data_IF_129882926272
#
_entry.id   IF_129882926272
#
_cell.length_a   1.000
_cell.length_b   1.000
_cell.length_c   1.000
_cell.angle_alpha   90.00
_cell.angle_beta   90.00
_cell.angle_gamma   90.00
#
_symmetry.space_group_name_H-M   'P 1'
#
loop_
_entity.id
_entity.type
_entity.pdbx_description
1 polymer ?
#
# COMPACT_ATOMS: atom_id res chain seq x y z
N UNK A 1 -7.68 -12.50 -3.29
CA UNK A 1 -8.26 -11.73 -2.89
C UNK A 1 -7.79 -11.70 -1.58
N UNK A 2 -7.51 -10.05 -0.70
CA UNK A 2 -6.57 -9.92 -0.40
C UNK A 2 -8.00 -9.42 1.17
N UNK A 3 -7.48 -9.89 2.83
CA UNK A 3 -8.24 -9.72 3.40
C UNK A 3 -7.83 -9.40 4.95
N UNK A 4 -8.33 -8.16 5.61
CA UNK A 4 -7.42 -7.78 6.46
C UNK A 4 -8.17 -8.03 8.10
N UNK A 5 -7.34 -9.01 8.89
CA UNK A 5 -7.87 -9.74 10.04
C UNK A 5 -6.91 -9.18 11.04
N UNK A 6 -7.41 -9.80 12.22
CA UNK A 6 -5.97 -10.03 12.89
C UNK A 6 -5.32 -10.39 13.24
N UNK A 7 -4.15 -9.73 13.23
CA UNK A 7 -2.99 -10.84 13.02
C UNK A 7 -2.66 -12.01 13.68
N UNK A 8 -1.62 -12.93 13.34
CA UNK A 8 -1.43 -14.32 13.68
C UNK A 8 0.08 -13.68 14.96
N UNK A 9 0.28 -13.02 14.69
CA UNK A 9 1.63 -12.16 15.66
C UNK A 9 0.83 -12.27 16.97
N UNK A 10 2.16 -13.00 18.02
CA UNK A 10 1.79 -13.70 19.29
C UNK A 10 2.18 -12.16 20.04
N UNK A 11 1.51 -11.82 21.02
CA UNK A 11 1.82 -10.04 21.43
C UNK A 11 1.68 -9.13 20.58
N UNK A 12 1.16 -8.99 20.09
CA UNK A 12 1.13 -8.16 19.43
C UNK A 12 -0.71 -7.33 18.43
N UNK A 13 -1.47 -6.70 19.50
CA UNK A 13 -2.75 -6.37 19.21
C UNK A 13 -2.45 -5.52 17.91
N UNK A 14 -3.25 -5.69 16.72
CA UNK A 14 -2.64 -5.71 15.30
C UNK A 14 -3.65 -5.79 14.24
N UNK A 15 -3.44 -5.61 13.22
CA UNK A 15 -4.05 -6.50 11.70
C UNK A 15 -2.84 -6.57 10.77
N UNK A 16 -3.34 -7.69 10.16
CA UNK A 16 -2.62 -8.45 9.33
C UNK A 16 -3.69 -8.58 8.05
N UNK A 17 -2.85 -8.85 6.88
CA UNK A 17 -3.69 -9.02 5.44
C UNK A 17 -3.19 -10.70 5.42
N UNK A 18 -4.30 -11.26 4.91
CA UNK A 18 -4.26 -12.43 4.83
C UNK A 18 -5.09 -13.00 3.17
N UNK A 19 -4.45 -14.00 2.41
CA UNK A 19 -4.61 -14.23 1.12
C UNK A 19 -6.04 -15.50 1.10
N UNK A 20 -7.06 -15.16 0.73
CA UNK A 20 -8.12 -15.81 -0.23
C UNK A 20 -8.03 -16.30 -1.24
N UNK A 21 -7.90 -17.49 -2.01
CA UNK A 21 -7.72 -17.63 -3.48
C UNK A 21 -5.89 -18.63 -3.45
N UNK A 22 -5.98 -18.36 -4.77
CA UNK A 22 -4.36 -19.15 -5.48
C UNK A 22 -3.77 -17.50 -5.92
N UNK A 23 -1.90 -17.43 -5.35
CA UNK A 23 -1.27 -16.58 -6.13
C UNK A 23 -0.01 -17.37 -6.43
N UNK A 24 0.64 -17.52 -7.67
CA UNK A 24 2.08 -17.87 -7.95
C UNK A 24 2.95 -16.88 -7.76
N UNK A 25 4.22 -17.77 -7.24
CA UNK A 25 5.81 -17.07 -6.85
C UNK A 25 5.94 -16.01 -8.29
N UNK A 26 6.23 -14.88 -7.70
CA UNK A 26 6.37 -13.93 -8.80
C UNK A 26 5.05 -13.12 -8.93
N UNK A 27 4.06 -13.56 -8.37
CA UNK A 27 3.06 -12.59 -8.39
C UNK A 27 2.80 -11.23 -8.10
N UNK A 28 2.67 -9.79 -8.66
CA UNK A 28 2.24 -9.23 -7.55
C UNK A 28 0.88 -9.12 -6.94
N UNK A 29 1.13 -9.04 -5.33
CA UNK A 29 -0.10 -8.90 -4.40
C UNK A 29 -0.73 -7.86 -4.26
N UNK A 30 -0.22 -6.55 -4.01
CA UNK A 30 -0.38 -5.26 -3.54
C UNK A 30 0.77 -4.54 -3.64
N UNK A 31 -0.05 -3.24 -3.52
CA UNK A 31 0.91 -1.90 -3.76
C UNK A 31 0.74 -1.24 -2.22
N UNK A 32 2.10 -0.50 -1.65
CA UNK A 32 2.11 -0.07 -0.36
C UNK A 32 1.90 1.19 -0.70
N UNK A 33 1.14 1.67 -0.32
CA UNK A 33 0.49 3.08 -0.75
C UNK A 33 0.98 4.37 0.46
N UNK A 34 1.35 4.83 0.13
CA UNK A 34 1.27 6.14 0.68
C UNK A 34 2.00 7.63 0.41
N UNK A 35 2.34 8.57 0.86
CA UNK A 35 2.51 9.90 0.52
C UNK A 35 4.73 9.46 0.04
N UNK A 36 5.07 9.93 -1.13
CA UNK A 36 6.32 9.75 -1.62
C UNK A 36 7.51 11.01 -0.93
N UNK A 37 8.19 10.92 -0.19
CA UNK A 37 9.25 11.72 0.06
C UNK A 37 10.48 11.25 -0.61
N UNK A 38 11.47 12.11 -1.34
CA UNK A 38 12.50 12.61 -1.53
C UNK A 38 13.37 12.34 -1.03
N UNK A 39 14.86 12.38 -1.03
CA UNK A 39 15.96 12.22 -0.19
C UNK A 39 15.99 13.70 1.05
N UNK A 40 15.15 14.56 0.07
CA UNK A 40 15.43 15.90 0.71
C UNK A 40 14.08 16.40 1.27
N UNK A 41 13.41 15.67 1.42
CA UNK A 41 12.20 16.64 1.47
C UNK A 41 11.76 16.18 2.88
N UNK A 42 11.28 17.04 3.88
CA UNK A 42 11.03 17.51 5.17
C UNK A 42 9.84 16.51 5.60
N UNK A 43 10.37 15.01 6.66
CA UNK A 43 9.51 14.16 6.74
C UNK A 43 9.44 14.45 8.38
N UNK A 44 10.13 14.96 9.61
CA UNK A 44 10.33 15.13 10.77
C UNK A 44 8.59 14.72 11.19
N UNK A 45 8.06 15.83 11.03
CA UNK A 45 7.13 15.27 11.82
C UNK A 45 6.08 14.84 11.51
N UNK A 46 5.69 13.90 10.33
CA UNK A 46 5.49 12.46 9.87
C UNK A 46 5.98 11.16 10.15
N UNK A 47 7.36 11.41 10.89
CA UNK A 47 8.10 10.38 11.23
C UNK A 47 8.13 9.90 12.65
N UNK A 48 7.89 10.80 13.76
CA UNK A 48 7.81 10.63 14.85
C UNK A 48 6.85 9.10 15.31
N UNK A 49 7.53 8.26 15.73
CA UNK A 49 6.87 6.71 16.44
C UNK A 49 6.13 6.42 15.04
N UNK A 50 6.33 6.83 13.96
CA UNK A 50 5.58 5.99 12.58
C UNK A 50 6.56 4.73 11.94
N UNK A 51 5.90 3.44 12.22
CA UNK A 51 6.43 2.78 11.86
C UNK A 51 6.14 2.33 10.23
N UNK A 52 4.97 2.62 9.77
CA UNK A 52 4.76 2.79 8.18
C UNK A 52 5.32 3.71 7.46
N UNK A 53 6.41 4.22 7.61
CA UNK A 53 7.48 4.47 6.38
C UNK A 53 8.62 3.41 5.92
N UNK A 54 8.65 3.41 4.43
CA UNK A 54 9.47 2.55 3.97
C UNK A 54 10.22 3.32 3.23
N UNK A 55 11.69 2.79 3.59
CA UNK A 55 12.65 3.35 2.96
C UNK A 55 12.73 2.76 1.65
N UNK A 56 12.94 3.03 0.12
CA UNK A 56 13.72 2.50 -0.61
C UNK A 56 15.05 2.57 -1.05
N UNK A 57 15.59 1.72 -1.78
CA UNK A 57 17.30 1.62 -2.22
C UNK A 57 17.81 3.00 -2.50
N UNK A 58 16.87 4.01 -3.12
CA UNK A 58 16.95 5.08 -3.85
C UNK A 58 16.95 6.52 -2.75
N UNK A 59 17.30 5.68 -1.66
CA UNK A 59 16.63 6.83 -0.16
C UNK A 59 15.12 7.26 0.39
N UNK A 60 14.38 7.28 -0.94
CA UNK A 60 13.00 7.69 -1.00
C UNK A 60 12.06 7.17 0.05
N UNK A 61 10.94 7.63 0.34
CA UNK A 61 10.22 7.25 1.68
C UNK A 61 9.05 6.93 1.50
N UNK A 62 8.43 6.38 1.58
CA UNK A 62 7.23 6.26 1.04
C UNK A 62 6.35 6.02 2.52
N UNK A 63 5.43 6.92 2.74
CA UNK A 63 4.87 7.24 4.19
C UNK A 63 3.31 6.20 4.21
N UNK A 64 3.38 5.01 4.58
CA UNK A 64 1.66 4.41 4.65
C UNK A 64 1.23 4.65 5.44
N UNK A 65 1.10 5.28 6.50
CA UNK A 65 0.30 6.12 7.35
C UNK A 65 -1.19 5.98 7.64
N UNK A 66 -2.22 5.70 7.88
CA UNK A 66 -3.89 5.33 7.50
C UNK A 66 -3.86 6.46 8.53
N UNK A 67 -3.00 7.36 9.38
CA UNK A 67 -3.60 7.84 10.44
C UNK A 67 -3.12 9.07 10.97
N UNK A 68 -3.43 10.39 11.63
CA UNK A 68 -3.41 11.84 12.13
C UNK A 68 -2.47 12.30 10.76
N UNK A 69 -1.49 12.94 10.95
CA UNK A 69 -0.92 13.70 10.24
C UNK A 69 -0.28 13.09 8.36
N UNK A 70 -0.04 11.92 8.69
CA UNK A 70 0.36 11.49 7.25
C UNK A 70 -0.86 11.28 6.66
N UNK A 71 -1.93 10.79 7.49
CA UNK A 71 -3.35 10.92 6.59
C UNK A 71 -3.82 12.17 5.99
N UNK A 72 -3.45 12.99 6.58
CA UNK A 72 -3.78 14.72 6.29
C UNK A 72 -3.16 15.61 5.34
N UNK A 73 -1.96 14.96 5.25
CA UNK A 73 -0.92 15.24 4.40
C UNK A 73 -0.77 14.52 3.26
N UNK A 74 -0.92 12.80 3.05
CA UNK A 74 -1.44 12.10 1.96
C UNK A 74 -2.99 13.10 1.37
N UNK A 75 -4.27 12.91 2.11
CA UNK A 75 -5.61 13.74 1.43
C UNK A 75 -4.76 15.28 0.75
N UNK A 76 -4.04 15.78 1.35
CA UNK A 76 -3.99 17.30 0.40
C UNK A 76 -3.29 16.89 -0.58
N UNK A 77 -2.19 16.32 -0.91
CA UNK A 77 -1.21 15.74 -2.23
C UNK A 77 -1.99 15.45 -3.06
N UNK A 78 -2.53 14.26 -2.45
CA UNK A 78 -3.59 13.28 -3.70
C UNK A 78 -5.04 14.23 -4.00
N UNK A 79 -4.83 15.38 -3.11
CA UNK A 79 -5.96 16.22 -4.22
C UNK A 79 -5.36 17.55 -4.71
N UNK A 80 -4.15 17.93 -4.76
CA UNK A 80 -3.00 18.79 -5.72
C UNK A 80 -3.37 18.15 -6.90
N UNK A 81 -3.02 17.03 -7.46
CA UNK A 81 -2.56 16.54 -8.83
C UNK A 81 -3.43 16.37 -9.64
N UNK A 82 -5.17 16.40 -9.22
CA UNK A 82 -6.27 16.26 -9.39
C UNK A 82 -6.48 17.30 -10.66
N UNK A 83 -6.69 16.69 -12.20
CA UNK A 83 -6.91 17.31 -13.41
C UNK A 83 -8.39 17.89 -13.46
N UNK A 84 -8.73 19.16 -13.13
CA UNK A 84 -9.90 19.77 -13.46
C UNK A 84 -10.05 19.55 -15.06
N UNK A 85 -11.15 19.47 -15.62
CA UNK A 85 -12.30 19.90 -16.95
C UNK A 85 -12.37 21.13 -17.30
N UNK A 86 -12.74 21.65 -18.05
CA UNK A 86 -13.37 22.93 -18.27
C UNK A 86 -14.68 22.82 -18.22
N UNK A 87 -15.27 21.78 -17.56
CA UNK A 87 -16.88 21.39 -17.29
C UNK A 87 -16.84 21.28 -16.08
N UNK A 88 -15.86 21.24 -15.24
CA UNK A 88 -15.67 21.20 -13.39
C UNK A 88 -15.39 20.03 -13.05
N UNK A 89 -15.58 18.65 -13.93
CA UNK A 89 -15.11 17.67 -13.66
C UNK A 89 -13.99 17.25 -13.13
N UNK A 90 -13.62 16.48 -12.14
CA UNK A 90 -12.14 16.26 -12.22
C UNK A 90 -11.95 14.62 -12.36
N UNK A 91 -10.64 14.38 -13.06
CA UNK A 91 -9.62 13.59 -13.19
C UNK A 91 -8.81 13.04 -12.20
N UNK A 92 -9.49 11.65 -10.81
CA UNK A 92 -8.43 11.53 -10.11
C UNK A 92 -7.01 10.85 -10.61
N UNK A 93 -5.77 12.04 -10.07
CA UNK A 93 -4.75 11.20 -10.29
C UNK A 93 -3.74 10.22 -9.34
N UNK A 94 -4.48 10.07 -8.04
CA UNK A 94 -4.09 9.26 -7.40
C UNK A 94 -5.59 8.12 -6.67
N UNK A 95 -5.19 7.30 -5.99
CA UNK A 95 -5.99 6.41 -5.10
C UNK A 95 -6.03 6.84 -3.55
N UNK A 96 -6.94 6.97 -3.17
CA UNK A 96 -7.00 7.88 -1.68
C UNK A 96 -7.97 6.85 -1.22
N UNK A 97 -8.31 5.97 -1.59
CA UNK A 97 -9.32 4.64 -0.37
C UNK A 97 -8.88 4.11 0.19
N UNK A 98 -6.87 4.02 -0.03
CA UNK A 98 -6.72 3.00 0.88
C UNK A 98 -6.99 3.95 2.82
N UNK A 99 -7.14 4.98 2.42
CA UNK A 99 -7.03 5.72 3.72
C UNK A 99 -8.04 5.35 4.96
N UNK A 100 -9.64 4.61 4.03
CA UNK A 100 -10.54 4.35 5.08
C UNK A 100 -11.10 3.17 5.35
N UNK A 101 -9.98 2.01 5.18
CA UNK A 101 -9.91 0.55 5.17
C UNK A 101 -10.32 0.03 6.62
N UNK A 102 -10.45 1.03 7.76
CA UNK A 102 -9.96 0.74 8.93
C UNK A 102 -11.54 -0.12 9.47
N UNK A 103 -12.88 -0.27 8.35
CA UNK A 103 -14.03 -0.42 8.92
C UNK A 103 -14.35 -2.00 8.31
N UNK A 104 -13.51 -2.95 7.79
CA UNK A 104 -13.95 -4.00 7.56
C UNK A 104 -13.38 -4.92 8.37
N UNK A 105 -14.24 -5.08 9.03
CA UNK A 105 -13.96 -6.35 10.16
C UNK A 105 -15.06 -6.98 9.29
N UNK A 106 -14.31 -8.20 8.65
CA UNK A 106 -14.90 -9.64 8.49
C UNK A 106 -15.58 -10.51 9.57
N UNK A 107 -16.33 -10.52 9.76
CA UNK A 107 -17.36 -11.29 10.59
C UNK A 107 -18.15 -12.21 9.90
N UNK A 108 -17.09 -12.63 8.84
CA UNK A 108 -17.12 -14.10 8.11
C UNK A 108 -19.00 -13.61 7.13
N UNK A 109 -19.00 -12.82 7.09
CA UNK A 109 -20.71 -12.25 6.45
C UNK A 109 -20.32 -11.64 5.23
N UNK A 110 -19.88 -12.43 4.25
CA UNK A 110 -19.30 -12.02 2.93
C UNK A 110 -20.75 -11.06 2.19
N UNK A 111 -21.49 -10.47 2.67
CA UNK A 111 -22.95 -9.51 2.24
C UNK A 111 -22.43 -8.27 3.01
N UNK A 112 -22.19 -8.20 4.21
CA UNK A 112 -21.72 -7.39 5.31
C UNK A 112 -20.37 -6.83 4.55
N UNK A 113 -19.05 -7.79 4.15
CA UNK A 113 -17.89 -7.20 3.84
C UNK A 113 -18.64 -6.10 2.69
N UNK A 114 -19.28 -6.63 1.34
CA UNK A 114 -19.60 -5.76 0.08
C UNK A 114 -20.80 -4.62 0.33
N UNK A 115 -21.06 -4.30 1.28
CA UNK A 115 -21.79 -3.54 1.61
C UNK A 115 -21.06 -2.35 2.15
N UNK A 116 -19.96 -2.83 3.34
CA UNK A 116 -18.96 -2.14 4.19
C UNK A 116 -18.29 -1.59 2.73
N UNK A 117 -17.76 -2.05 1.72
CA UNK A 117 -16.74 -1.96 0.81
C UNK A 117 -17.54 -1.03 -0.43
N UNK A 118 -18.94 -0.90 -0.59
CA UNK A 118 -19.64 0.07 -1.42
C UNK A 118 -19.29 1.11 -0.41
N UNK A 119 -20.15 1.22 0.52
CA UNK A 119 -19.91 2.47 1.55
C UNK A 119 -18.56 3.10 1.66
N UNK A 120 -17.43 2.28 2.12
CA UNK A 120 -16.35 3.40 1.98
C UNK A 120 -15.98 3.26 0.83
N UNK A 121 -16.25 2.83 -0.43
CA UNK A 121 -15.42 3.15 -1.51
C UNK A 121 -14.00 2.65 -2.00
N UNK A 122 -13.34 1.88 -1.08
CA UNK A 122 -12.16 0.81 -1.70
C UNK A 122 -11.78 0.32 -3.21
N UNK A 123 -12.12 1.26 -3.90
CA UNK A 123 -11.40 1.09 -5.05
C UNK A 123 -10.47 0.04 -5.86
N UNK A 124 -9.62 -0.39 -5.28
CA UNK A 124 -8.71 -0.94 -5.11
C UNK A 124 -8.15 -1.75 -4.21
N UNK A 125 -8.45 -2.99 -4.42
CA UNK A 125 -8.30 -4.12 -3.77
C UNK A 125 -6.92 -4.11 -3.24
N UNK A 126 -5.83 -3.77 -4.07
CA UNK A 126 -4.25 -3.76 -3.84
C UNK A 126 -3.52 -2.98 -3.40
N UNK A 127 -3.95 -1.81 -2.61
CA UNK A 127 -3.92 -0.53 -2.15
C UNK A 127 -3.29 -0.60 -0.49
N UNK A 128 -3.31 -1.75 -0.15
CA UNK A 128 -2.72 -2.24 1.28
C UNK A 128 -1.94 -2.96 1.45
N UNK A 129 -0.80 -2.69 1.30
CA UNK A 129 0.30 -3.33 1.24
C UNK A 129 1.10 -2.88 3.13
N UNK A 130 0.97 -2.06 3.08
CA UNK A 130 1.07 -0.91 4.46
C UNK A 130 0.78 -1.93 5.90
N UNK A 131 -0.41 -2.97 5.15
CA UNK A 131 -0.96 -3.80 6.55
C UNK A 131 -0.18 -5.06 6.78
N UNK A 132 1.00 -5.40 5.58
CA UNK A 132 1.61 -6.55 6.11
C UNK A 132 2.43 -6.62 6.57
N UNK A 133 2.55 -7.41 7.85
CA UNK A 133 3.63 -7.39 8.76
C UNK A 133 5.04 -7.79 8.66
N UNK A 134 5.95 -7.55 9.10
CA UNK A 134 7.43 -7.81 9.07
C UNK A 134 7.58 -8.18 10.27
N UNK A 135 7.57 -10.08 10.66
CA UNK A 135 7.80 -10.08 11.77
C UNK A 135 9.45 -10.34 12.31
N UNK A 136 9.71 -10.19 13.29
CA UNK A 136 10.86 -10.43 13.84
C UNK A 136 10.66 -11.85 14.70
N UNK A 137 11.08 -12.98 14.06
CA UNK A 137 11.53 -14.12 14.54
C UNK A 137 12.48 -14.88 14.91
N UNK A 138 12.96 -15.26 16.15
CA UNK A 138 13.95 -15.20 16.70
C UNK A 138 13.82 -16.89 16.03
N UNK A 139 12.81 -17.32 16.10
CA UNK A 139 12.53 -19.04 15.54
C UNK A 139 12.23 -19.51 14.18
N UNK A 140 12.23 -18.45 13.38
CA UNK A 140 11.43 -18.74 12.15
C UNK A 140 10.02 -18.85 12.22
N UNK A 141 9.08 -18.83 13.11
CA UNK A 141 7.99 -19.13 12.91
C UNK A 141 7.50 -18.60 12.16
N UNK A 142 7.13 -17.53 11.72
CA UNK A 142 6.53 -16.64 10.88
C UNK A 142 7.28 -16.46 9.42
N UNK A 143 7.68 -17.34 8.41
CA UNK A 143 8.27 -16.77 7.06
C UNK A 143 7.96 -15.93 6.45
N UNK A 144 8.38 -15.23 5.91
CA UNK A 144 7.67 -14.41 4.75
C UNK A 144 7.53 -15.32 3.58
N UNK A 145 6.41 -14.98 2.99
CA UNK A 145 5.96 -15.25 1.88
C UNK A 145 5.72 -14.37 0.80
N UNK A 146 6.51 -13.36 0.94
CA UNK A 146 5.94 -11.78 0.52
C UNK A 146 7.27 -11.01 0.72
N UNK A 147 7.72 -10.88 -0.59
CA UNK A 147 8.80 -8.99 -0.59
C UNK A 147 8.51 -8.00 -0.64
N UNK A 148 9.57 -7.28 -0.54
CA UNK A 148 8.74 -5.89 -0.94
C UNK A 148 9.53 -5.67 -2.01
N UNK A 149 9.11 -5.32 -3.20
CA UNK A 149 9.81 -4.58 -4.70
C UNK A 149 9.44 -3.09 -4.78
N UNK A 150 11.01 -2.30 -5.16
CA UNK A 150 10.89 -1.16 -5.70
C UNK A 150 10.34 -1.28 -7.18
N UNK A 151 9.73 -0.23 -7.37
CA UNK A 151 8.95 0.32 -8.94
C UNK A 151 8.43 1.30 -9.06
N UNK A 152 8.73 1.49 -10.36
CA UNK A 152 9.02 3.15 -11.07
C UNK A 152 7.69 3.44 -11.76
N UNK A 153 6.28 3.93 -11.33
CA UNK A 153 5.90 4.17 -12.52
C UNK A 153 6.07 4.82 -13.32
N UNK A 154 6.25 4.90 -14.62
CA UNK A 154 6.44 5.76 -16.03
C UNK A 154 5.42 6.96 -16.49
N UNK A 155 5.58 8.24 -16.54
CA UNK A 155 4.57 9.11 -17.41
C UNK A 155 4.36 8.48 -18.50
N UNK A 156 5.40 8.46 -19.58
CA UNK A 156 4.90 7.97 -20.78
C UNK A 156 4.30 6.29 -20.78
N UNK A 157 4.86 5.32 -19.70
CA UNK A 157 4.01 4.38 -20.22
C UNK A 157 2.54 3.88 -19.28
N UNK A 158 2.15 5.27 -18.71
CA UNK A 158 0.47 5.16 -17.66
C UNK A 158 -0.23 5.81 -18.34
N UNK A 159 -1.73 5.33 -18.48
CA UNK A 159 -2.41 6.26 -19.22
C UNK A 159 -3.24 6.77 -18.06
N UNK A 160 -3.78 8.30 -18.34
CA UNK A 160 -4.66 9.21 -17.58
C UNK A 160 -5.07 8.36 -17.03
N UNK A 161 -6.29 7.79 -17.04
CA UNK A 161 -7.05 7.01 -16.76
C UNK A 161 -6.90 6.27 -15.61
N UNK A 162 -5.94 5.75 -15.61
CA UNK A 162 -5.67 4.39 -14.66
C UNK A 162 -4.17 4.93 -13.60
N UNK A 163 -4.63 6.32 -13.51
CA UNK A 163 -3.59 6.92 -12.48
C UNK A 163 -4.00 6.50 -11.19
N UNK A 164 -5.62 6.98 -10.97
CA UNK A 164 -6.70 6.80 -10.36
C UNK A 164 -6.55 5.63 -9.38
N UNK A 165 -5.28 4.67 -9.52
CA UNK A 165 -5.53 3.56 -9.10
C UNK A 165 -3.64 3.20 -8.67
N UNK A 166 -3.30 4.29 -8.66
CA UNK A 166 -1.99 4.26 -8.22
C UNK A 166 -2.02 5.09 -6.74
N UNK A 167 -1.46 4.00 -5.45
CA UNK A 167 -2.08 5.20 -4.15
C UNK A 167 -0.90 5.68 -3.69
N UNK A 168 0.39 6.32 -4.91
CA UNK A 168 1.46 6.87 -4.20
C UNK A 168 1.62 8.37 -5.28
N UNK A 169 1.68 9.34 -4.13
CA UNK A 169 2.39 10.74 -4.98
C UNK A 169 3.09 11.22 -4.42
N UNK A 170 4.01 11.95 -4.45
CA UNK A 170 5.04 12.89 -4.60
C UNK A 170 4.62 13.88 -3.56
N UNK A 171 5.79 14.08 -1.99
CA UNK A 171 5.59 15.44 -1.62
C UNK A 171 5.43 16.51 -2.46
N UNK A 172 6.45 16.55 -3.12
CA UNK A 172 6.88 17.78 -3.68
C UNK A 172 7.07 16.99 -5.42
N UNK A 173 6.34 17.67 -6.28
CA UNK A 173 6.49 17.21 -7.57
C UNK A 173 7.49 17.10 -7.95
N UNK A 174 8.15 15.91 -9.12
CA UNK A 174 9.89 16.06 -9.27
C UNK A 174 9.85 16.82 -10.45
N UNK A 175 10.87 17.06 -10.43
CA UNK A 175 11.12 18.28 -11.47
C UNK A 175 10.60 18.12 -13.08
N UNK A 176 9.90 18.66 -14.05
CA UNK A 176 9.41 18.82 -15.01
C UNK A 176 9.81 17.68 -16.15
N UNK A 177 11.12 17.47 -16.44
CA UNK A 177 11.99 16.57 -17.12
C UNK A 177 11.67 15.23 -16.55
N UNK A 178 11.13 14.96 -15.29
CA UNK A 178 11.01 13.62 -14.80
C UNK A 178 10.53 12.53 -15.54
N UNK A 179 10.98 11.35 -16.18
CA UNK A 179 9.69 10.57 -16.49
C UNK A 179 8.95 9.99 -15.72
N UNK A 180 9.50 9.73 -14.38
CA UNK A 180 8.83 9.19 -13.01
C UNK A 180 7.56 9.57 -12.68
N UNK A 181 6.36 9.49 -13.26
CA UNK A 181 5.29 9.64 -12.66
C UNK A 181 4.83 9.36 -10.52
N UNK A 182 5.60 8.26 -10.54
CA UNK A 182 5.40 8.03 -8.88
C UNK A 182 6.46 7.09 -9.24
N UNK A 183 7.31 6.95 -7.45
CA UNK A 183 8.00 5.66 -6.51
C UNK A 183 6.87 4.96 -6.19
N UNK A 184 6.77 3.65 -5.91
CA UNK A 184 5.77 2.98 -5.56
C UNK A 184 7.12 1.53 -5.06
N UNK A 185 6.28 0.93 -3.95
CA UNK A 185 6.74 -0.37 -3.59
C UNK A 185 5.77 -1.34 -3.71
N UNK A 186 6.14 -2.30 -4.70
CA UNK A 186 5.40 -3.51 -4.62
C UNK A 186 5.33 -4.63 -3.38
N UNK A 187 4.43 -5.35 -3.50
CA UNK A 187 4.71 -6.75 -2.49
C UNK A 187 4.35 -7.93 -3.60
N UNK A 188 5.08 -8.83 -3.92
CA UNK A 188 5.22 -10.08 -5.04
C UNK A 188 5.32 -11.20 -4.03
N UNK A 189 4.45 -12.17 -4.75
CA UNK A 189 4.88 -13.57 -3.46
C UNK A 189 6.40 -14.52 -3.81
N UNK A 190 6.55 -14.82 -3.02
CA UNK A 190 8.09 -15.45 -2.86
C UNK A 190 7.63 -17.08 -3.31
N UNK A 191 6.59 -17.16 -3.07
CA UNK A 191 6.08 -18.72 -3.55
C UNK A 191 4.55 -19.07 -3.96
N UNK A 192 4.44 -19.73 -4.30
CA UNK A 192 2.65 -20.51 -4.76
C UNK A 192 2.11 -20.20 -3.20
N UNK A 193 0.90 -19.64 -3.18
CA UNK A 193 0.32 -19.48 -2.06
C UNK A 193 -1.20 -20.18 -2.59
N UNK A 194 -1.95 -21.07 -1.94
CA UNK A 194 -3.23 -21.30 -2.32
C UNK A 194 -3.92 -21.38 -0.66
N UNK A 195 -4.98 -20.57 -0.45
CA UNK A 195 -5.64 -20.87 0.49
C UNK A 195 -7.47 -20.52 -0.01
N UNK A 196 -8.05 -21.38 0.44
CA UNK A 196 -9.64 -20.96 -0.07
C UNK A 196 -10.24 -20.83 0.90
N UNK A 197 -9.83 -20.41 2.80
CA UNK A 197 -10.88 -19.90 3.24
C UNK A 197 -10.39 -18.16 3.79
N UNK A 198 -8.83 -18.30 3.29
CA UNK A 198 -8.55 -17.18 4.14
C UNK A 198 -7.49 -16.92 5.26
N UNK A 199 -6.99 -17.94 5.40
CA UNK A 199 -6.81 -18.27 6.69
C UNK A 199 -4.61 -18.09 6.56
N UNK A 200 -4.25 -17.94 5.49
CA UNK A 200 -2.89 -18.02 4.91
C UNK A 200 -2.49 -16.34 5.39
N UNK A 201 -2.31 -15.77 6.72
CA UNK A 201 -1.25 -14.44 6.41
C UNK A 201 -0.64 -14.19 5.80
N UNK A 202 -0.35 -12.93 5.23
CA UNK A 202 0.92 -12.61 4.16
C UNK A 202 2.06 -11.64 5.09
N UNK A 203 3.58 -12.52 5.05
CA UNK A 203 4.65 -11.83 5.87
C UNK A 203 5.40 -11.16 4.65
N UNK A 204 6.04 -10.00 5.00
CA UNK A 204 7.59 -9.94 4.64
C UNK A 204 8.36 -9.65 5.38
N UNK A 205 9.63 -9.49 4.53
CA UNK A 205 10.86 -9.35 5.91
C UNK A 205 11.37 -7.84 4.83
N UNK A 206 12.07 -6.74 5.62
CA UNK A 206 13.24 -6.34 4.82
C UNK A 206 14.46 -6.32 5.01
N UNK A 207 15.04 -7.29 5.27
CA UNK A 207 16.33 -7.68 4.58
C UNK A 207 16.09 -7.63 3.50
N UNK A 208 16.76 -6.55 2.80
CA UNK A 208 17.73 -6.99 1.37
C UNK A 208 18.25 -8.42 1.05
N UNK A 209 18.22 -9.18 0.56
CA UNK A 209 18.68 -10.48 0.00
C UNK A 209 20.19 -9.83 -0.28
N UNK A 210 21.03 -9.95 0.38
CA UNK A 210 22.49 -10.24 -0.02
C UNK A 210 22.55 -11.50 -0.58
N UNK A 211 22.66 -11.38 -1.88
CA UNK A 211 23.18 -12.54 -2.65
C UNK A 211 24.21 -12.28 -3.41
#
# INVERSE_FOLDING_TARGET
>A
MLLKKETSLENIKGDGIFLKGSVKKGQVLCLYPGLVYDFSDPIFFQSIGNMFINQRSDYCRVDGNDRFISKIYFKSYANRDNIILSNGQYIKQCDSSWLNFKYIHDDGNVENYWKIRKQYSILNHLNIGHYINSPVSEDNKFKSNVMYFEYDFLYNDWPYHLRQYIPNVFYKQPYDSSPVLTKSILLISLCDIESQDGNIELFANYLHLDS
#
